data_IF_434402252967
#
_entry.id   IF_434402252967
#
_cell.length_a   1.000
_cell.length_b   1.000
_cell.length_c   1.000
_cell.angle_alpha   90.00
_cell.angle_beta   90.00
_cell.angle_gamma   90.00
#
_symmetry.space_group_name_H-M   'P 1'
#
loop_
_entity.id
_entity.type
_entity.pdbx_description
1 polymer ?
#
# COMPACT_ATOMS: atom_id res chain seq x y z
N UNK A 1 5.58 24.70 -16.97
CA UNK A 1 7.08 24.63 -17.19
C UNK A 1 7.30 23.98 -15.39
N UNK A 2 7.70 24.87 -14.47
CA UNK A 2 7.84 24.73 -13.14
C UNK A 2 7.52 23.44 -12.85
N UNK A 3 6.45 22.64 -12.35
CA UNK A 3 6.15 21.71 -12.02
C UNK A 3 6.17 20.75 -13.00
N UNK A 4 6.62 20.68 -14.41
CA UNK A 4 6.76 19.57 -14.93
C UNK A 4 8.50 19.46 -14.87
N UNK A 5 8.60 20.75 -14.64
CA UNK A 5 10.42 20.49 -14.04
C UNK A 5 11.02 19.28 -13.14
N UNK A 6 10.16 19.45 -11.34
CA UNK A 6 10.16 19.19 -10.64
C UNK A 6 9.71 17.44 -11.28
N UNK A 7 8.72 17.19 -11.48
CA UNK A 7 8.32 15.99 -11.92
C UNK A 7 9.37 15.15 -12.61
N UNK A 8 9.75 15.88 -14.01
CA UNK A 8 10.52 15.45 -14.74
C UNK A 8 12.23 15.14 -14.55
N UNK A 9 12.17 16.27 -13.44
CA UNK A 9 14.08 16.31 -12.96
C UNK A 9 13.95 15.23 -11.87
N UNK A 10 12.98 14.73 -11.08
CA UNK A 10 13.11 13.65 -10.35
C UNK A 10 13.24 12.16 -11.17
N UNK A 11 12.38 11.84 -12.15
CA UNK A 11 12.32 11.08 -12.87
C UNK A 11 14.09 10.56 -14.36
N UNK A 12 14.17 11.44 -14.60
CA UNK A 12 14.57 11.59 -15.94
C UNK A 12 16.48 11.55 -15.15
N UNK A 13 16.86 11.13 -13.76
CA UNK A 13 18.05 11.04 -13.42
C UNK A 13 18.37 10.44 -12.35
N UNK A 14 17.66 10.63 -11.27
CA UNK A 14 17.77 10.42 -9.31
C UNK A 14 19.19 11.41 -8.72
N UNK A 15 19.74 11.62 -9.52
CA UNK A 15 20.79 12.68 -9.68
C UNK A 15 20.45 14.56 -8.88
N UNK A 16 19.01 15.19 -9.33
CA UNK A 16 18.32 15.80 -8.63
C UNK A 16 18.48 15.80 -7.37
N UNK A 17 19.06 16.03 -6.39
CA UNK A 17 19.17 15.64 -4.91
C UNK A 17 19.23 17.16 -4.49
N UNK A 18 19.18 18.15 -5.32
CA UNK A 18 19.12 20.09 -4.91
C UNK A 18 17.94 20.87 -5.40
N UNK A 19 17.72 21.60 -5.11
CA UNK A 19 16.75 22.68 -5.46
C UNK A 19 17.91 23.23 -6.83
N UNK A 20 19.05 23.37 -6.93
CA UNK A 20 20.08 24.14 -7.55
C UNK A 20 20.06 22.83 -8.83
N UNK A 21 19.77 21.93 -9.09
CA UNK A 21 19.61 20.67 -10.06
C UNK A 21 18.30 21.25 -10.46
N UNK A 22 17.66 20.98 -10.04
CA UNK A 22 16.11 21.51 -10.59
C UNK A 22 15.85 22.92 -11.46
N UNK A 23 16.59 23.86 -10.88
CA UNK A 23 16.69 25.06 -11.34
C UNK A 23 17.69 24.67 -12.74
N UNK A 24 18.64 23.85 -13.44
CA UNK A 24 19.41 23.86 -14.16
C UNK A 24 18.50 23.32 -15.38
N UNK A 25 18.35 22.29 -14.65
CA UNK A 25 16.86 21.68 -15.41
C UNK A 25 15.74 21.99 -16.41
N UNK A 26 15.54 23.63 -15.64
CA UNK A 26 14.29 24.29 -15.42
C UNK A 26 15.57 25.18 -16.94
N UNK A 27 16.31 25.97 -16.59
CA UNK A 27 16.67 26.69 -17.74
C UNK A 27 17.24 25.92 -18.72
N UNK A 28 17.49 24.67 -18.47
CA UNK A 28 17.91 24.10 -20.17
C UNK A 28 16.56 23.52 -20.96
N UNK A 29 15.45 23.61 -20.49
CA UNK A 29 14.11 22.66 -20.86
C UNK A 29 13.77 24.35 -21.33
N UNK A 30 13.46 25.53 -20.63
CA UNK A 30 12.85 26.40 -20.96
C UNK A 30 13.11 27.36 -21.69
N UNK A 31 14.73 26.91 -21.55
CA UNK A 31 15.45 28.49 -22.27
C UNK A 31 16.04 29.86 -22.08
N UNK A 32 15.78 29.82 -20.46
CA UNK A 32 15.47 30.86 -19.25
C UNK A 32 16.42 30.88 -18.45
N UNK A 33 16.88 31.54 -17.98
CA UNK A 33 18.18 31.59 -16.99
C UNK A 33 17.37 32.26 -15.83
N UNK A 34 16.81 31.52 -15.09
CA UNK A 34 16.84 31.99 -13.21
C UNK A 34 17.61 32.00 -12.48
N UNK A 35 17.62 33.37 -12.04
CA UNK A 35 18.58 33.43 -10.29
C UNK A 35 18.14 32.14 -9.62
N UNK A 36 19.45 32.06 -8.85
CA UNK A 36 18.69 31.31 -7.88
C UNK A 36 17.99 31.72 -7.02
N UNK A 37 17.98 32.34 -6.40
CA UNK A 37 16.63 33.51 -5.57
C UNK A 37 15.47 33.13 -5.87
N UNK A 38 15.36 33.20 -7.31
CA UNK A 38 13.67 33.23 -8.05
C UNK A 38 13.51 31.89 -8.56
N UNK A 39 14.52 30.19 -7.97
CA UNK A 39 13.62 29.47 -8.17
C UNK A 39 13.49 28.84 -6.24
N UNK A 40 14.20 29.69 -5.75
CA UNK A 40 13.81 29.06 -3.87
C UNK A 40 11.56 30.20 -3.72
N UNK A 41 12.03 31.24 -3.74
CA UNK A 41 10.56 31.97 -4.08
C UNK A 41 9.72 31.39 -5.06
N UNK A 42 9.20 30.46 -5.76
CA UNK A 42 8.20 29.38 -6.19
C UNK A 42 8.13 28.25 -5.30
N UNK A 43 8.77 28.24 -3.80
CA UNK A 43 8.06 27.13 -2.87
C UNK A 43 7.60 27.65 -1.93
N UNK A 44 6.14 27.70 -2.49
CA UNK A 44 5.33 28.23 -1.59
C UNK A 44 4.11 27.24 -1.08
N UNK A 45 3.47 27.87 -0.41
CA UNK A 45 2.13 26.92 0.22
C UNK A 45 1.63 26.80 -1.24
N UNK A 46 1.18 27.69 -1.95
CA UNK A 46 0.35 27.28 -3.15
C UNK A 46 0.66 26.45 -3.84
N UNK A 47 2.09 26.30 -4.34
CA UNK A 47 3.03 25.01 -5.25
C UNK A 47 2.75 23.99 -4.17
N UNK A 48 2.79 23.88 -2.62
CA UNK A 48 2.41 22.77 -2.13
C UNK A 48 1.12 22.00 -2.45
N UNK A 49 -0.16 23.18 -2.11
CA UNK A 49 -1.23 22.63 -2.41
C UNK A 49 -1.65 21.75 -3.98
N UNK A 50 -0.92 22.75 -5.16
CA UNK A 50 -1.20 22.32 -6.28
C UNK A 50 -0.23 20.78 -6.21
N UNK A 51 0.58 20.52 -5.74
CA UNK A 51 1.47 19.47 -6.36
C UNK A 51 0.84 18.22 -5.02
N UNK A 52 0.01 18.51 -4.14
CA UNK A 52 -1.22 17.65 -2.91
C UNK A 52 -2.07 17.50 -4.36
N UNK A 53 -2.85 17.93 -4.66
CA UNK A 53 -3.98 17.87 -5.91
C UNK A 53 -3.78 16.93 -6.90
N UNK A 54 -2.24 17.50 -7.58
CA UNK A 54 -2.09 16.86 -8.26
C UNK A 54 -1.84 14.92 -8.22
N UNK A 55 -0.97 14.94 -7.36
CA UNK A 55 -0.75 13.69 -6.36
C UNK A 55 -1.72 13.05 -6.21
N UNK A 56 -3.12 13.65 -5.73
CA UNK A 56 -4.19 12.97 -5.51
C UNK A 56 -4.92 12.77 -6.74
N UNK A 57 -4.70 13.57 -7.73
CA UNK A 57 -5.82 12.97 -8.76
C UNK A 57 -5.08 11.89 -9.80
N UNK A 58 -3.70 11.97 -9.73
CA UNK A 58 -2.98 10.73 -10.31
C UNK A 58 -3.09 9.50 -9.46
N UNK A 59 -2.83 9.69 -8.43
CA UNK A 59 -3.30 8.31 -7.40
C UNK A 59 -4.69 7.57 -7.54
N UNK A 60 -5.82 8.84 -7.94
CA UNK A 60 -7.10 8.20 -8.38
C UNK A 60 -6.89 7.69 -9.93
N UNK A 61 -6.35 8.10 -11.10
CA UNK A 61 -6.17 7.38 -11.84
C UNK A 61 -5.26 5.85 -12.31
N UNK A 62 -4.33 5.84 -11.20
CA UNK A 62 -3.34 4.82 -11.72
C UNK A 62 -4.37 3.50 -10.64
N UNK A 63 -5.13 3.88 -10.16
CA UNK A 63 -5.82 3.02 -8.89
C UNK A 63 -6.89 1.87 -9.50
N UNK A 64 -6.90 2.58 -10.81
CA UNK A 64 -8.26 1.89 -11.75
C UNK A 64 -7.72 -0.18 -12.28
N UNK A 65 -8.02 -1.33 -11.82
CA UNK A 65 -7.77 -1.98 -12.31
C UNK A 65 -8.78 -2.81 -13.57
N UNK A 66 -8.12 -2.82 -14.78
CA UNK A 66 -8.27 -3.07 -15.72
C UNK A 66 -9.22 -4.54 -15.96
N UNK A 67 -8.68 -5.23 -15.01
CA UNK A 67 -10.05 -6.98 -14.79
C UNK A 67 -9.66 -7.03 -13.68
N UNK A 68 -11.25 -7.55 -13.46
CA UNK A 68 -11.82 -8.13 -11.91
C UNK A 68 -11.65 -9.70 -12.82
N UNK A 69 -11.49 -10.75 -11.73
CA UNK A 69 -11.87 -12.03 -11.88
C UNK A 69 -13.32 -12.12 -11.41
N UNK A 70 -14.02 -12.65 -11.75
CA UNK A 70 -15.68 -13.22 -11.61
C UNK A 70 -15.44 -13.83 -10.69
N UNK A 71 -14.81 -14.42 -9.60
CA UNK A 71 -14.53 -15.31 -8.23
C UNK A 71 -14.95 -14.03 -7.54
N UNK A 72 -14.42 -12.76 -7.53
CA UNK A 72 -14.60 -11.24 -6.54
C UNK A 72 -16.60 -11.08 -6.93
N UNK A 73 -17.40 -11.48 -8.08
CA UNK A 73 -18.48 -11.28 -7.87
C UNK A 73 -19.62 -11.92 -6.84
N UNK A 74 -19.29 -12.51 -6.01
CA UNK A 74 -19.29 -12.98 -4.63
C UNK A 74 -19.40 -11.69 -3.44
N UNK A 75 -18.68 -10.67 -3.73
CA UNK A 75 -18.76 -10.05 -2.43
C UNK A 75 -19.32 -8.41 -2.71
N UNK A 76 -19.85 -7.82 -1.96
CA UNK A 76 -21.10 -7.04 -2.45
C UNK A 76 -19.32 -5.45 -2.94
N UNK A 77 -18.24 -5.28 -2.01
CA UNK A 77 -17.55 -5.00 -2.96
C UNK A 77 -15.81 -6.03 -2.49
N UNK A 78 -14.71 -5.62 -3.18
CA UNK A 78 -13.53 -5.90 -3.17
C UNK A 78 -12.86 -4.52 -2.74
N UNK A 79 -11.38 -4.50 -1.42
CA UNK A 79 -11.20 -3.28 -0.97
C UNK A 79 -9.33 -4.16 -1.12
N UNK A 80 -8.27 -3.39 -1.68
CA UNK A 80 -7.33 -3.71 -0.93
C UNK A 80 -6.68 -2.28 -0.27
N UNK A 81 -5.98 -3.22 0.78
CA UNK A 81 -4.96 -2.00 1.49
C UNK A 81 -3.41 -2.20 1.35
N UNK A 82 -2.99 -1.27 1.08
CA UNK A 82 -1.45 -0.99 1.01
C UNK A 82 -0.53 -0.31 1.76
N UNK A 83 0.77 -0.03 1.67
CA UNK A 83 1.32 1.05 2.36
C UNK A 83 2.53 0.92 1.83
N UNK A 84 3.44 1.70 1.06
CA UNK A 84 4.65 1.91 0.56
C UNK A 84 5.94 3.23 1.16
N UNK A 85 6.69 3.10 1.56
CA UNK A 85 7.47 3.85 2.33
C UNK A 85 8.33 4.31 0.96
N UNK A 86 8.55 5.45 0.98
CA UNK A 86 9.29 6.51 0.52
C UNK A 86 10.52 7.28 1.17
N UNK A 87 11.35 6.78 0.66
CA UNK A 87 12.92 7.53 1.27
C UNK A 87 12.59 8.59 1.10
N UNK A 88 13.08 9.62 2.47
CA UNK A 88 13.45 10.99 2.61
C UNK A 88 14.82 11.88 2.35
N UNK A 89 14.72 12.75 2.00
CA UNK A 89 16.23 13.51 2.78
C UNK A 89 16.34 13.69 4.26
N UNK A 90 17.75 12.76 4.93
CA UNK A 90 17.60 12.76 6.56
C UNK A 90 17.12 14.10 7.23
N UNK A 91 17.01 15.36 6.42
CA UNK A 91 16.90 16.46 7.28
C UNK A 91 15.38 17.01 7.36
N UNK A 92 14.74 16.08 6.62
CA UNK A 92 13.02 16.53 6.91
C UNK A 92 12.78 16.02 7.91
N UNK A 93 12.87 16.38 9.15
CA UNK A 93 12.75 16.18 10.43
C UNK A 93 11.43 15.84 10.74
N UNK A 94 10.33 16.51 10.67
CA UNK A 94 9.25 16.28 10.33
C UNK A 94 8.46 14.62 9.65
N UNK A 95 9.51 14.09 9.16
CA UNK A 95 9.20 12.44 8.63
C UNK A 95 9.94 12.31 9.53
N UNK A 96 10.26 11.30 10.07
CA UNK A 96 10.56 10.25 11.14
C UNK A 96 10.60 8.91 10.33
N UNK A 97 11.78 8.36 10.24
CA UNK A 97 12.00 6.73 9.75
C UNK A 97 12.31 6.18 10.48
N UNK A 98 12.39 4.62 10.46
CA UNK A 98 12.72 3.58 11.59
C UNK A 98 14.69 3.55 11.47
N UNK A 99 14.84 3.96 10.63
CA UNK A 99 16.46 3.65 10.64
C UNK A 99 17.01 5.27 10.71
N UNK A 100 18.04 5.15 11.32
CA UNK A 100 18.98 6.10 11.51
C UNK A 100 19.56 7.26 10.57
N UNK A 101 19.77 8.17 10.67
CA UNK A 101 20.40 9.05 9.48
C UNK A 101 19.57 9.26 7.75
N UNK A 102 18.07 9.04 7.93
CA UNK A 102 17.23 8.77 6.94
C UNK A 102 15.87 9.71 7.28
N UNK A 103 15.17 10.31 6.96
CA UNK A 103 13.64 10.29 6.70
C UNK A 103 13.03 10.08 5.73
N UNK A 104 11.58 9.01 6.62
CA UNK A 104 10.70 8.33 5.61
C UNK A 104 9.64 8.69 5.97
N UNK A 105 8.69 8.52 4.39
CA UNK A 105 7.15 8.71 4.30
C UNK A 105 6.48 7.84 3.74
N UNK A 106 5.50 7.33 4.67
CA UNK A 106 4.68 6.48 4.19
C UNK A 106 3.40 7.07 3.42
N UNK A 107 3.12 6.17 2.35
CA UNK A 107 1.66 6.36 1.45
C UNK A 107 1.11 5.56 1.94
N UNK A 108 -0.45 5.44 2.79
CA UNK A 108 -1.30 4.55 3.11
C UNK A 108 -2.35 4.60 1.73
N UNK A 109 -2.64 3.50 1.50
CA UNK A 109 -3.57 3.71 0.70
C UNK A 109 -4.78 2.62 0.97
N UNK A 110 -6.14 2.96 0.88
CA UNK A 110 -7.37 2.10 0.38
C UNK A 110 -7.97 2.19 -0.58
N UNK A 111 -7.99 1.33 -1.56
CA UNK A 111 -8.65 1.20 -2.76
C UNK A 111 -9.86 0.17 -2.73
N UNK A 112 -10.97 0.62 -3.33
CA UNK A 112 -12.27 0.50 -3.77
C UNK A 112 -11.95 -0.28 -5.39
N UNK A 113 -11.35 -1.47 -4.94
CA UNK A 113 -10.98 -2.07 -6.34
C UNK A 113 -11.99 -2.84 -7.38
N UNK A 114 -13.66 -2.97 -6.83
CA UNK A 114 -14.89 -2.93 -7.27
C UNK A 114 -15.39 -1.75 -7.84
N UNK A 115 -15.00 -0.79 -7.65
CA UNK A 115 -15.62 0.95 -8.11
C UNK A 115 -14.78 1.55 -8.74
N UNK A 116 -13.16 1.26 -8.63
CA UNK A 116 -11.99 1.51 -9.23
C UNK A 116 -12.29 2.75 -8.99
N UNK A 117 -12.24 2.82 -7.27
CA UNK A 117 -11.77 4.30 -6.76
C UNK A 117 -11.05 4.62 -5.27
N UNK A 118 -10.66 5.29 -5.20
CA UNK A 118 -9.78 5.67 -3.83
C UNK A 118 -11.03 5.57 -2.82
N UNK A 119 -10.61 4.94 -1.50
CA UNK A 119 -11.65 5.13 0.14
C UNK A 119 -10.94 6.21 0.84
N UNK A 120 -9.85 5.93 0.83
CA UNK A 120 -8.68 6.75 1.62
C UNK A 120 -7.22 6.45 1.20
N UNK A 121 -6.00 8.00 1.10
CA UNK A 121 -5.11 8.08 0.68
C UNK A 121 -4.68 8.63 1.95
N UNK A 122 -3.37 8.17 3.26
CA UNK A 122 -2.66 9.18 4.14
C UNK A 122 -1.51 9.26 3.73
N UNK A 123 -1.03 10.34 4.29
CA UNK A 123 0.79 10.48 3.94
C UNK A 123 1.03 10.73 5.71
N UNK A 124 1.46 9.58 5.91
CA UNK A 124 2.57 9.97 7.54
C UNK A 124 3.21 9.50 7.42
N UNK A 125 4.60 9.75 8.52
CA UNK A 125 5.56 9.31 8.36
C UNK A 125 6.42 7.78 8.69
N UNK A 126 7.28 7.18 8.10
CA UNK A 126 7.49 6.15 8.36
C UNK A 126 7.41 4.93 9.54
N UNK A 127 7.25 6.39 10.68
CA UNK A 127 7.19 5.53 12.16
C UNK A 127 5.26 5.11 12.86
N UNK A 128 4.48 5.51 11.85
CA UNK A 128 3.47 5.64 11.79
C UNK A 128 3.11 4.66 11.15
N UNK A 129 2.04 3.82 12.41
CA UNK A 129 1.93 2.23 12.15
C UNK A 129 0.73 2.00 11.20
N UNK A 130 0.52 1.35 10.26
CA UNK A 130 -0.03 1.07 9.38
C UNK A 130 -1.96 0.62 9.97
N UNK A 131 -1.90 -0.47 11.03
CA UNK A 131 -2.68 -0.62 12.04
C UNK A 131 -3.80 0.45 12.44
N UNK A 132 -2.94 1.56 12.77
CA UNK A 132 -4.04 3.20 13.36
C UNK A 132 -4.74 3.46 11.63
N UNK A 133 -4.41 3.10 10.79
CA UNK A 133 -4.95 4.02 9.72
C UNK A 133 -6.04 2.73 9.25
N UNK A 134 -6.40 1.41 9.44
CA UNK A 134 -7.03 0.72 8.84
C UNK A 134 -8.11 0.83 9.84
N UNK A 135 -9.34 1.84 9.86
CA UNK A 135 -10.76 1.77 10.49
C UNK A 135 -11.58 0.94 10.32
N UNK A 136 -12.15 -0.07 11.47
CA UNK A 136 -12.93 -1.03 11.73
C UNK A 136 -14.53 -0.87 11.65
N UNK A 137 -15.75 -1.11 11.30
CA UNK A 137 -16.83 -1.45 11.64
C UNK A 137 -18.04 -1.68 10.85
N UNK A 138 -18.97 -1.51 11.02
CA UNK A 138 -20.17 -1.94 10.19
C UNK A 138 -20.12 -1.83 8.02
N UNK A 139 -19.24 -1.31 8.29
CA UNK A 139 -18.66 -1.07 6.75
C UNK A 139 -17.85 -1.93 6.28
N UNK A 140 -17.82 -2.73 6.79
CA UNK A 140 -16.82 -4.40 6.26
C UNK A 140 -17.76 -5.25 5.89
N UNK A 141 -19.51 -5.32 6.29
CA UNK A 141 -19.91 -6.37 6.02
C UNK A 141 -20.24 -7.25 4.48
N UNK A 142 -19.96 -7.88 4.08
CA UNK A 142 -20.09 -8.38 2.81
C UNK A 142 -18.91 -8.32 1.93
N UNK A 143 -17.88 -7.13 2.56
CA UNK A 143 -16.53 -6.71 1.58
C UNK A 143 -15.34 -7.71 1.82
N UNK A 144 -15.02 -8.32 0.38
CA UNK A 144 -13.33 -9.00 0.58
C UNK A 144 -12.19 -7.47 0.87
N UNK A 145 -11.77 -8.38 1.91
CA UNK A 145 -10.06 -7.14 2.45
C UNK A 145 -8.94 -8.22 2.12
N UNK A 146 -8.15 -7.41 0.64
CA UNK A 146 -6.96 -7.89 0.11
C UNK A 146 -5.84 -6.93 1.17
N UNK A 147 -5.13 -7.87 1.91
CA UNK A 147 -4.16 -7.74 2.97
C UNK A 147 -3.14 -8.46 2.66
N UNK A 148 -1.75 -7.33 2.69
CA UNK A 148 -0.72 -7.94 2.77
C UNK A 148 -0.03 -8.40 3.77
N UNK A 149 1.24 -8.18 4.10
CA UNK A 149 1.96 -9.03 5.25
C UNK A 149 2.12 -7.75 6.63
N UNK A 150 2.03 -6.78 5.88
CA UNK A 150 2.11 -5.64 6.77
C UNK A 150 0.62 -5.27 7.53
N UNK A 151 -0.50 -5.93 6.48
CA UNK A 151 -1.61 -5.71 7.49
C UNK A 151 -2.18 -7.16 8.66
N UNK A 152 -0.75 -8.06 8.35
CA UNK A 152 -1.18 -9.20 9.22
C UNK A 152 -0.85 -8.75 10.67
N UNK A 153 -2.50 -9.08 11.17
CA UNK A 153 -2.80 -8.85 12.81
C UNK A 153 -4.33 -9.61 12.94
N UNK A 154 -3.84 -10.75 13.68
CA UNK A 154 -4.89 -11.70 14.66
C UNK A 154 -6.67 -10.44 14.68
N UNK A 155 -5.88 -9.59 15.45
CA UNK A 155 -7.16 -9.15 16.19
C UNK A 155 -7.61 -7.88 14.71
N UNK A 156 -7.16 -8.06 13.87
CA UNK A 156 -7.99 -7.02 13.04
C UNK A 156 -8.74 -8.65 12.14
N UNK A 157 -8.30 -9.54 11.53
CA UNK A 157 -8.85 -10.43 11.29
C UNK A 157 -10.27 -10.86 11.80
N UNK A 158 -10.19 -11.31 13.55
CA UNK A 158 -11.34 -10.72 14.34
C UNK A 158 -12.49 -10.02 13.95
N UNK A 159 -11.72 -8.37 13.91
CA UNK A 159 -12.88 -7.70 13.93
C UNK A 159 -13.46 -7.73 12.53
N UNK A 160 -12.82 -8.06 11.17
CA UNK A 160 -13.29 -8.34 10.07
C UNK A 160 -14.38 -9.33 10.14
N UNK A 161 -14.00 -10.82 10.49
CA UNK A 161 -15.25 -11.78 10.44
C UNK A 161 -16.02 -10.94 11.59
N UNK A 162 -16.01 -10.50 12.84
CA UNK A 162 -17.21 -9.87 13.65
C UNK A 162 -17.70 -9.16 12.93
N UNK A 163 -17.62 -8.45 11.95
CA UNK A 163 -18.06 -7.70 11.28
C UNK A 163 -19.23 -8.03 9.66
N UNK A 164 -18.80 -9.40 10.00
CA UNK A 164 -19.27 -10.21 8.95
C UNK A 164 -18.67 -9.80 7.34
N UNK A 165 -17.23 -9.66 7.73
CA UNK A 165 -16.39 -9.19 6.18
C UNK A 165 -15.64 -10.82 5.64
N UNK A 166 -15.28 -10.75 4.77
CA UNK A 166 -13.88 -11.53 4.17
C UNK A 166 -12.40 -11.11 3.99
N UNK A 167 -11.44 -12.04 4.01
CA UNK A 167 -10.16 -11.29 3.91
C UNK A 167 -9.33 -12.51 3.60
N UNK A 168 -8.61 -12.23 2.30
CA UNK A 168 -7.33 -12.62 1.59
C UNK A 168 -6.43 -11.61 2.29
N UNK A 169 -5.16 -12.92 3.23
CA UNK A 169 -4.14 -12.14 3.45
C UNK A 169 -2.90 -13.15 3.11
N UNK A 170 -1.53 -12.87 3.02
CA UNK A 170 -0.40 -13.83 3.07
C UNK A 170 -0.29 -14.37 4.47
N UNK A 171 -0.18 -15.64 4.80
CA UNK A 171 0.35 -16.53 6.13
C UNK A 171 1.31 -15.97 6.50
N UNK A 172 1.62 -15.01 7.61
CA UNK A 172 2.85 -15.11 8.10
C UNK A 172 4.00 -16.20 8.54
N UNK A 173 5.48 -16.52 8.09
CA UNK A 173 5.83 -18.01 8.43
C UNK A 173 5.82 -17.92 9.69
N UNK A 174 5.78 -16.93 10.91
CA UNK A 174 6.75 -17.14 11.87
C UNK A 174 4.93 -17.60 12.92
N UNK A 175 3.75 -17.74 12.07
CA UNK A 175 2.82 -18.02 13.06
C UNK A 175 2.25 -19.35 13.20
N UNK A 176 2.37 -20.07 12.05
CA UNK A 176 2.34 -21.52 11.87
C UNK A 176 0.70 -22.47 12.56
N UNK A 177 -0.02 -22.02 12.32
CA UNK A 177 -1.33 -21.99 13.21
C UNK A 177 -1.48 -23.57 13.03
N UNK A 178 -2.01 -24.07 13.66
CA UNK A 178 -2.31 -25.52 14.50
C UNK A 178 -3.77 -25.91 13.69
N UNK A 179 -3.59 -26.89 12.85
CA UNK A 179 -5.05 -27.32 12.11
C UNK A 179 -5.96 -28.51 12.92
N UNK A 180 -7.33 -27.69 13.35
CA UNK A 180 -8.38 -28.24 14.22
C UNK A 180 -9.21 -28.74 13.38
N UNK A 181 -9.64 -28.64 12.00
CA UNK A 181 -10.09 -29.44 11.21
C UNK A 181 -10.36 -29.35 10.24
N UNK A 182 -10.78 -30.22 9.21
CA UNK A 182 -10.70 -29.91 7.27
C UNK A 182 -12.02 -30.05 7.38
N UNK A 183 -12.12 -28.75 6.31
CA UNK A 183 -13.34 -28.90 5.87
C UNK A 183 -14.19 -29.66 4.58
N UNK A 184 -12.81 -29.49 4.34
CA UNK A 184 -13.51 -30.26 3.03
C UNK A 184 -12.53 -32.18 2.65
N UNK A 185 -13.82 -32.62 2.19
CA UNK A 185 -13.15 -34.34 2.64
C UNK A 185 -12.57 -34.60 1.14
N UNK A 186 -11.10 -34.86 0.93
CA UNK A 186 -10.74 -35.10 -0.41
C UNK A 186 -10.91 -36.90 -0.61
N UNK A 187 -11.02 -37.49 -1.57
CA UNK A 187 -10.75 -38.27 -2.36
C UNK A 187 -9.21 -38.77 -2.50
N UNK A 188 -9.24 -40.50 -2.24
CA UNK A 188 -7.60 -41.15 -2.33
C UNK A 188 -6.70 -40.91 -0.84
N UNK A 189 -5.68 -41.10 -1.33
CA UNK A 189 -4.89 -41.52 -0.25
C UNK A 189 -4.11 -39.95 0.44
N UNK A 190 -5.38 -39.10 0.83
CA UNK A 190 -5.11 -37.85 1.21
C UNK A 190 -4.28 -37.99 2.82
N UNK A 191 -3.24 -37.11 2.75
CA UNK A 191 -2.45 -37.12 4.10
C UNK A 191 -3.73 -36.25 5.44
N UNK A 192 -3.99 -36.73 6.46
CA UNK A 192 -4.59 -36.25 7.24
C UNK A 192 -3.88 -35.00 8.00
N UNK A 193 -4.24 -34.26 8.39
CA UNK A 193 -3.91 -32.37 8.56
C UNK A 193 -4.49 -31.71 9.90
N UNK A 194 -5.46 -32.31 10.42
CA UNK A 194 -5.67 -32.34 11.87
C UNK A 194 -4.49 -32.52 12.56
N UNK A 195 -4.23 -31.69 13.85
CA UNK A 195 -3.02 -31.85 14.48
C UNK A 195 -1.93 -31.63 14.02
N UNK A 196 -1.56 -31.13 12.86
CA UNK A 196 -0.16 -30.52 12.33
C UNK A 196 -0.59 -28.94 12.11
N UNK A 197 0.71 -28.57 12.06
CA UNK A 197 0.98 -27.27 11.84
C UNK A 197 0.70 -26.91 10.51
N UNK A 198 0.14 -25.70 9.92
CA UNK A 198 0.01 -25.66 8.23
C UNK A 198 1.44 -25.79 7.74
N UNK A 199 2.21 -24.75 8.07
CA UNK A 199 3.81 -24.95 7.32
C UNK A 199 4.76 -25.94 7.27
N UNK A 200 4.12 -27.40 8.44
CA UNK A 200 5.08 -28.82 8.53
C UNK A 200 4.38 -29.57 7.31
N UNK A 201 2.98 -28.72 7.00
CA UNK A 201 2.45 -29.93 6.17
C UNK A 201 2.01 -29.35 4.58
N UNK A 202 2.52 -28.22 4.07
CA UNK A 202 2.07 -27.05 3.18
C UNK A 202 2.77 -27.86 1.59
N UNK A 203 4.81 -28.07 1.93
CA UNK A 203 5.18 -28.73 1.19
C UNK A 203 5.17 -29.89 0.53
N UNK A 204 4.38 -31.05 1.18
CA UNK A 204 4.20 -32.02 0.83
C UNK A 204 2.84 -32.15 0.23
N UNK A 205 1.48 -31.39 0.47
CA UNK A 205 0.40 -30.89 -0.24
C UNK A 205 0.68 -30.87 -2.23
N UNK A 206 -0.07 -32.00 -2.95
CA UNK A 206 0.16 -32.20 -4.18
C UNK A 206 -0.90 -31.54 -5.33
N UNK A 207 -1.84 -30.82 -3.88
CA UNK A 207 -3.23 -29.94 -4.05
C UNK A 207 -2.63 -28.22 -4.35
N UNK A 208 -3.67 -27.18 -4.68
CA UNK A 208 -3.39 -25.90 -5.31
C UNK A 208 -4.13 -25.45 -4.06
N UNK A 209 -5.38 -26.02 -3.19
CA UNK A 209 -6.02 -25.79 -2.09
C UNK A 209 -6.19 -26.44 -1.03
N UNK A 210 -6.65 -25.91 0.24
CA UNK A 210 -7.28 -26.81 1.20
C UNK A 210 -8.26 -25.66 2.03
N UNK A 211 -9.21 -26.46 2.60
CA UNK A 211 -10.30 -25.78 3.27
C UNK A 211 -10.11 -26.30 4.56
N UNK A 212 -9.85 -25.54 5.77
CA UNK A 212 -9.59 -26.08 7.28
C UNK A 212 -9.75 -24.72 7.95
N UNK A 213 -9.92 -25.32 9.61
CA UNK A 213 -9.78 -24.18 10.29
C UNK A 213 -8.72 -24.85 11.46
#
# INVERSE_FOLDING_TARGET
MFVWTLIAGFAAGGEARAIAAYRRSYNAATGHGLYPSSIYNRFTDEVADLLGDLLEHTIEEVAVPHHLAPAFDRFRSVIAADATIVRLHRFLSAFPATHEGVSGLQLYLVHHVTERSMISAEITDERTHESTLFKTGSWMRGRLFLLDLGFFKYRRFALIDENDGSLVSRLKRSTNPLITEELEGWRGRAMPLVGKQIFDVVGDLHRQGTDVR
#
